data_IF_833634153030
#
_entry.id   IF_833634153030
#
_cell.length_a   1.000
_cell.length_b   1.000
_cell.length_c   1.000
_cell.angle_alpha   90.00
_cell.angle_beta   90.00
_cell.angle_gamma   90.00
#
_symmetry.space_group_name_H-M   'P 1'
#
loop_
_entity.id
_entity.type
_entity.pdbx_description
1 polymer ?
#
# COMPACT_ATOMS: atom_id res chain seq x y z
N UNK A 1 -8.93 3.78 16.27
CA UNK A 1 -8.49 3.47 14.70
C UNK A 1 -8.72 2.37 14.50
N UNK A 2 -8.85 2.46 13.07
CA UNK A 2 -9.44 0.88 12.72
C UNK A 2 -8.16 0.53 11.13
N UNK A 3 -7.63 -0.62 11.30
CA UNK A 3 -6.31 -0.81 10.59
C UNK A 3 -6.93 -2.06 9.78
N UNK A 4 -6.98 -2.06 8.31
CA UNK A 4 -7.17 -3.49 7.82
C UNK A 4 -5.93 -4.01 7.34
N UNK A 5 -5.46 -5.22 6.96
CA UNK A 5 -4.62 -5.49 5.90
C UNK A 5 -4.92 -6.79 5.32
N UNK A 6 -4.66 -6.71 3.54
CA UNK A 6 -4.64 -7.54 2.91
C UNK A 6 -3.90 -7.64 1.78
N UNK A 7 -3.54 -9.13 1.68
CA UNK A 7 -2.88 -9.39 0.83
C UNK A 7 -3.44 -9.49 -0.46
N UNK A 8 -2.88 -8.90 -1.11
CA UNK A 8 -3.90 -8.85 -2.82
C UNK A 8 -3.53 -9.66 -3.63
N UNK A 9 -2.36 -10.22 -3.87
CA UNK A 9 -1.33 -11.03 -4.69
C UNK A 9 -1.42 -10.50 -6.10
N UNK A 10 -1.31 -9.69 -6.29
CA UNK A 10 -1.37 -9.04 -7.75
C UNK A 10 -2.70 -7.93 -7.29
N UNK A 11 -2.31 -6.75 -7.27
CA UNK A 11 -3.34 -5.63 -7.36
C UNK A 11 -4.06 -5.64 -8.54
N UNK A 12 -3.81 -5.41 -9.95
CA UNK A 12 -4.16 -5.68 -11.02
C UNK A 12 -5.58 -6.15 -10.99
N UNK A 13 -5.27 -8.07 -10.48
CA UNK A 13 -6.09 -8.58 -11.15
C UNK A 13 -7.09 -8.89 -9.89
N UNK A 14 -6.68 -8.16 -8.60
CA UNK A 14 -7.41 -7.66 -7.47
C UNK A 14 -8.48 -6.68 -7.44
N UNK A 15 -8.39 -5.28 -8.77
CA UNK A 15 -9.29 -4.69 -8.74
C UNK A 15 -9.90 -5.36 -9.98
N UNK A 16 -9.96 -5.89 -10.68
CA UNK A 16 -10.80 -6.46 -11.55
C UNK A 16 -11.96 -7.66 -10.79
N UNK A 17 -11.53 -8.31 -9.61
CA UNK A 17 -12.58 -8.90 -8.72
C UNK A 17 -13.09 -8.31 -7.65
N UNK A 18 -12.76 -6.71 -7.85
CA UNK A 18 -13.69 -5.81 -6.74
C UNK A 18 -12.98 -5.32 -5.90
N UNK A 19 -11.78 -5.08 -5.93
CA UNK A 19 -10.79 -4.61 -4.61
C UNK A 19 -10.79 -3.01 -4.48
N UNK A 20 -11.49 -2.13 -5.53
CA UNK A 20 -11.49 -0.80 -5.12
C UNK A 20 -13.21 -0.76 -4.68
N UNK A 21 -13.73 -1.42 -4.48
CA UNK A 21 -15.24 -1.78 -4.53
C UNK A 21 -15.75 -1.61 -2.55
N UNK A 22 -14.17 -3.10 -2.22
CA UNK A 22 -14.45 -3.58 -1.22
C UNK A 22 -13.45 -2.53 -0.39
N UNK A 23 -12.42 -1.25 -0.82
CA UNK A 23 -11.62 -0.31 -0.19
C UNK A 23 -12.70 0.65 0.03
N UNK A 24 -13.56 1.49 -0.76
CA UNK A 24 -14.01 2.20 -1.03
C UNK A 24 -15.20 2.10 0.11
N UNK A 25 -15.96 0.41 0.92
CA UNK A 25 -16.70 0.38 1.37
C UNK A 25 -16.13 0.23 2.83
N UNK A 26 -14.88 0.16 3.11
CA UNK A 26 -14.32 0.07 4.08
C UNK A 26 -14.35 1.72 5.08
N UNK A 27 -14.23 1.47 6.40
CA UNK A 27 -14.14 2.73 6.74
C UNK A 27 -13.15 2.42 8.16
N UNK A 28 -12.13 1.50 7.53
CA UNK A 28 -10.11 1.00 7.98
C UNK A 28 -10.02 3.05 8.14
N UNK A 29 -9.07 3.45 8.71
CA UNK A 29 -8.45 4.51 8.75
C UNK A 29 -7.26 3.97 7.76
N UNK A 30 -6.45 2.96 8.22
CA UNK A 30 -5.59 2.40 7.18
C UNK A 30 -5.65 1.06 6.53
N UNK A 31 -5.05 0.87 5.55
CA UNK A 31 -5.07 -0.22 4.83
C UNK A 31 -4.12 -0.76 4.42
N UNK A 32 -3.49 -2.24 5.28
CA UNK A 32 -1.80 -2.28 4.41
C UNK A 32 -2.16 -3.42 3.63
N UNK A 33 -1.70 -2.95 2.14
CA UNK A 33 -1.91 -3.89 0.96
C UNK A 33 -0.29 -4.53 0.87
N UNK A 34 -0.07 -6.10 0.95
CA UNK A 34 0.98 -6.88 0.46
C UNK A 34 0.42 -6.88 -0.91
N UNK A 35 1.80 -7.83 -1.45
CA UNK A 35 1.54 -8.83 -2.93
C UNK A 35 1.07 -7.90 -3.75
N UNK A 36 1.55 -6.48 -4.15
CA UNK A 36 1.53 -5.83 -4.94
C UNK A 36 1.71 -5.88 -6.34
N UNK A 37 2.52 -6.53 -6.89
CA UNK A 37 3.01 -7.33 -8.36
C UNK A 37 2.97 -6.32 -9.31
N UNK A 38 3.11 -5.44 -8.98
CA UNK A 38 3.56 -4.34 -9.95
C UNK A 38 4.29 -2.99 -9.93
N UNK A 39 4.95 -2.58 -10.79
CA UNK A 39 4.96 -1.05 -10.36
C UNK A 39 4.19 -0.27 -10.62
N UNK A 40 4.54 0.96 -9.62
CA UNK A 40 3.59 2.39 -9.33
C UNK A 40 3.58 3.20 -10.45
N UNK A 41 4.19 2.84 -11.33
CA UNK A 41 4.37 3.87 -12.30
C UNK A 41 3.18 2.67 -13.93
N UNK A 42 2.88 1.26 -13.32
CA UNK A 42 1.82 0.70 -14.30
C UNK A 42 0.61 1.31 -14.04
N UNK A 43 -0.10 1.49 -12.51
CA UNK A 43 -0.94 1.62 -11.43
C UNK A 43 -1.69 3.12 -12.29
N UNK A 44 -2.64 3.13 -12.61
CA UNK A 44 -3.67 4.21 -12.84
C UNK A 44 -4.17 4.94 -11.46
N UNK A 45 -4.64 6.40 -12.04
CA UNK A 45 -4.74 6.67 -10.45
C UNK A 45 -5.71 6.16 -9.86
N UNK A 46 -6.82 6.10 -10.18
CA UNK A 46 -7.96 5.00 -9.45
C UNK A 46 -7.86 4.15 -8.56
N UNK A 47 -6.29 3.35 -8.52
CA UNK A 47 -5.57 2.62 -7.61
C UNK A 47 -4.39 3.16 -7.07
N UNK A 48 -3.43 4.32 -7.61
CA UNK A 48 -3.00 5.04 -6.80
C UNK A 48 -3.42 5.81 -5.65
N UNK A 49 -4.83 6.38 -6.22
CA UNK A 49 -5.32 7.80 -5.18
C UNK A 49 -7.04 6.87 -5.24
N UNK A 50 -7.29 6.34 -4.81
CA UNK A 50 -8.75 6.18 -4.72
C UNK A 50 -9.67 7.29 -3.85
N UNK A 51 -10.69 7.58 -3.92
CA UNK A 51 -11.28 8.62 -3.01
C UNK A 51 -11.63 8.55 -1.55
N UNK A 52 -11.05 9.22 -1.09
CA UNK A 52 -10.92 8.94 0.08
C UNK A 52 -9.68 8.31 0.45
N UNK A 53 -9.19 8.21 0.03
CA UNK A 53 -7.75 7.67 0.76
C UNK A 53 -6.74 8.05 0.16
N UNK A 54 -4.90 8.60 0.66
CA UNK A 54 -3.89 8.50 -0.13
C UNK A 54 -3.31 7.36 -0.11
N UNK A 55 -2.60 7.21 -1.11
CA UNK A 55 -1.90 5.67 -1.36
C UNK A 55 -0.30 6.22 -1.09
N UNK A 56 0.64 4.86 -0.93
CA UNK A 56 1.61 5.10 -0.49
C UNK A 56 1.98 3.59 -1.01
N UNK A 57 3.30 3.25 -1.85
CA UNK A 57 3.33 2.28 -2.66
C UNK A 57 5.06 1.88 -2.27
N UNK A 58 5.81 0.98 -2.11
CA UNK A 58 7.32 0.63 -2.28
C UNK A 58 6.89 -0.59 -3.13
N UNK A 59 7.82 -0.58 -4.45
CA UNK A 59 7.50 -1.57 -5.78
C UNK A 59 9.11 -1.94 -5.14
N UNK A 60 8.67 -3.55 -5.69
CA UNK A 60 10.17 -4.16 -5.58
C UNK A 60 10.86 -4.19 -6.89
N UNK A 61 12.51 -4.31 -7.09
CA UNK A 61 13.04 -4.01 -8.28
C UNK A 61 12.50 -4.79 -9.22
N UNK A 62 12.23 -6.59 -9.22
CA UNK A 62 12.02 -6.70 -10.22
C UNK A 62 10.56 -6.69 -10.58
N UNK A 63 10.30 -6.80 -11.84
CA UNK A 63 8.91 -6.46 -12.28
C UNK A 63 7.96 -8.14 -12.10
N UNK A 64 7.05 -7.90 -11.69
CA UNK A 64 5.60 -8.75 -11.26
C UNK A 64 5.83 -9.30 -9.63
N UNK A 65 6.42 -8.64 -8.78
CA UNK A 65 6.82 -9.49 -7.96
C UNK A 65 7.40 -8.77 -6.54
N UNK A 66 6.18 -9.28 -5.38
CA UNK A 66 6.08 -8.41 -4.43
C UNK A 66 5.48 -7.05 -4.14
N UNK A 67 6.20 -6.15 -3.78
CA UNK A 67 5.64 -4.94 -3.11
C UNK A 67 4.41 -4.67 -2.36
N UNK A 68 4.80 -3.47 -1.36
CA UNK A 68 3.55 -3.30 -0.75
C UNK A 68 3.07 -1.57 -0.65
N UNK A 69 1.85 -1.41 0.28
CA UNK A 69 1.53 -0.48 0.00
C UNK A 69 0.39 0.07 1.47
N UNK A 70 0.05 1.12 1.47
CA UNK A 70 -0.13 1.62 2.69
C UNK A 70 -1.79 2.81 2.32
N UNK A 71 -2.74 2.33 1.77
CA UNK A 71 -4.29 3.55 1.66
C UNK A 71 -4.34 4.52 3.36
N UNK A 72 -4.40 5.30 3.30
CA UNK A 72 -4.46 6.05 4.64
C UNK A 72 -5.19 7.32 4.30
N UNK A 73 -6.56 7.53 5.40
CA UNK A 73 -7.24 8.24 4.71
C UNK A 73 -7.25 9.64 5.77
N UNK A 74 -6.58 10.11 6.52
CA UNK A 74 -5.63 10.88 7.08
C UNK A 74 -4.03 10.46 6.68
N UNK A 75 -3.85 11.79 6.36
CA UNK A 75 -2.02 11.80 5.85
C UNK A 75 -1.38 12.02 7.03
N UNK A 76 -0.12 10.36 6.58
CA UNK A 76 0.60 10.55 7.98
C UNK A 76 1.19 11.52 7.92
N UNK A 77 2.60 11.90 8.87
CA UNK A 77 3.39 12.70 9.61
C UNK A 77 4.93 12.44 8.17
N UNK A 78 4.66 11.56 8.22
CA UNK A 78 5.70 11.12 7.88
C UNK A 78 5.85 9.33 7.18
N UNK A 79 6.94 9.12 5.65
CA UNK A 79 6.10 7.80 5.17
C UNK A 79 7.78 7.14 5.58
N UNK A 80 7.81 6.44 6.05
CA UNK A 80 9.45 5.38 5.64
C UNK A 80 9.32 4.52 4.91
N UNK A 81 10.31 4.74 3.68
CA UNK A 81 10.24 3.59 2.89
C UNK A 81 11.52 2.94 2.52
N UNK A 82 10.94 1.39 3.36
CA UNK A 82 12.12 0.62 3.16
C UNK A 82 12.43 0.85 4.99
N UNK A 83 13.55 -0.26 5.51
CA UNK A 83 14.25 -0.57 6.45
C UNK A 83 15.61 -0.10 6.54
N UNK A 84 16.26 0.75 5.48
CA UNK A 84 17.71 0.79 5.13
C UNK A 84 18.41 -0.34 4.81
N UNK A 85 17.92 -1.36 4.70
CA UNK A 85 18.97 -2.84 4.22
C UNK A 85 18.48 -2.96 2.52
N UNK A 86 19.59 -2.96 1.89
CA UNK A 86 19.25 -3.34 0.47
C UNK A 86 18.73 -4.38 0.14
N UNK A 87 18.94 -5.48 0.91
CA UNK A 87 18.17 -7.00 0.85
C UNK A 87 16.69 -6.85 0.64
N UNK A 88 16.17 -5.80 1.34
CA UNK A 88 14.96 -6.28 2.14
C UNK A 88 14.50 -5.02 1.20
N UNK A 89 14.85 -3.56 1.03
CA UNK A 89 14.42 -2.83 0.18
C UNK A 89 14.07 -3.11 -1.08
N UNK A 90 14.97 -3.38 -1.70
CA UNK A 90 14.65 -4.02 -2.97
C UNK A 90 13.65 -4.59 -3.59
N UNK A 91 13.12 -5.41 -2.44
CA UNK A 91 12.50 -6.39 -2.46
C UNK A 91 10.74 -5.52 -2.19
N UNK A 92 10.38 -4.29 -1.96
CA UNK A 92 9.19 -3.37 -1.50
C UNK A 92 8.76 -4.90 -0.47
N UNK A 93 9.50 -5.03 0.84
CA UNK A 93 8.77 -6.01 1.71
C UNK A 93 8.29 -4.80 2.96
N UNK A 94 8.70 -3.26 2.97
CA UNK A 94 8.48 -2.47 4.29
C UNK A 94 8.31 -1.59 3.68
N UNK A 95 7.17 -0.35 4.56
CA UNK A 95 6.65 0.55 4.26
C UNK A 95 5.81 1.14 5.21
N UNK A 96 5.93 2.35 5.94
CA UNK A 96 5.84 2.78 7.25
C UNK A 96 5.13 4.16 7.13
N UNK A 97 4.12 4.51 8.06
CA UNK A 97 3.52 5.55 8.06
C UNK A 97 3.47 6.33 9.47
N UNK A 98 4.23 7.07 9.85
CA UNK A 98 4.32 7.73 11.01
C UNK A 98 2.82 8.86 11.32
N UNK A 99 2.31 8.74 12.28
CA UNK A 99 1.58 9.61 12.92
C UNK A 99 2.17 10.08 14.54
N UNK A 100 1.42 10.89 15.09
CA UNK A 100 1.43 11.62 16.33
C UNK A 100 2.14 10.37 17.50
N UNK A 101 0.97 9.53 17.57
CA UNK A 101 1.09 8.72 18.58
C UNK A 101 1.31 7.07 18.21
N UNK A 102 1.52 6.84 17.26
CA UNK A 102 1.91 5.59 16.70
C UNK A 102 2.08 5.80 15.16
N UNK A 103 3.05 4.26 14.72
CA UNK A 103 2.87 4.09 13.53
C UNK A 103 2.68 2.77 12.66
N UNK A 104 2.33 2.76 11.75
CA UNK A 104 1.68 1.45 11.04
C UNK A 104 2.65 1.00 9.70
N UNK A 105 2.71 -0.36 9.72
CA UNK A 105 3.60 -0.73 8.91
C UNK A 105 2.95 -1.74 8.08
N UNK A 106 3.41 -1.67 6.95
CA UNK A 106 3.30 -2.87 5.87
C UNK A 106 4.09 -3.67 5.37
#
# INVERSE_FOLDING_TARGET
MKIATINVNGIREAVGRGFLDWLANQDADVVCVQNIKAKSFELDDSILYPEGYEGYFLDAEQDGFSGVGLYCRKIPKAIMYGLGFPQCDHEGRFLQADYDRFSIAS
#
